data_IF_318869863819
#
_entry.id   IF_318869863819
#
_cell.length_a   1.000
_cell.length_b   1.000
_cell.length_c   1.000
_cell.angle_alpha   90.00
_cell.angle_beta   90.00
_cell.angle_gamma   90.00
#
_symmetry.space_group_name_H-M   'P 1'
#
loop_
_entity.id
_entity.type
_entity.pdbx_description
1 polymer ?
#
# COMPACT_ATOMS: atom_id res chain seq x y z
N UNK A 1 -17.86 -13.27 -7.61
CA UNK A 1 -16.80 -13.07 -7.66
C UNK A 1 -16.66 -11.77 -6.39
N UNK A 2 -15.71 -11.94 -5.53
CA UNK A 2 -16.03 -11.36 -4.66
C UNK A 2 -14.95 -10.15 -4.82
N UNK A 3 -14.87 -8.58 -4.19
CA UNK A 3 -13.79 -7.44 -4.54
C UNK A 3 -13.42 -7.50 -4.03
N UNK A 4 -11.84 -7.14 -4.04
CA UNK A 4 -10.72 -6.84 -2.67
C UNK A 4 -10.31 -5.41 -3.11
N UNK A 5 -10.55 -4.35 -1.93
CA UNK A 5 -9.40 -3.33 -2.50
C UNK A 5 -8.15 -3.34 -1.89
N UNK A 6 -6.82 -3.16 -2.38
CA UNK A 6 -5.70 -3.35 -2.60
C UNK A 6 -5.45 -1.90 -2.32
N UNK A 7 -5.45 -1.45 -0.72
CA UNK A 7 -4.59 0.31 -0.21
C UNK A 7 -2.82 -0.18 -0.19
N UNK A 8 -2.21 0.83 -0.99
CA UNK A 8 -1.02 1.53 -0.98
C UNK A 8 -0.60 2.30 -0.99
N UNK A 9 0.84 2.43 -0.86
CA UNK A 9 1.62 4.16 -1.19
C UNK A 9 3.00 3.10 -1.70
N UNK A 10 3.37 3.89 -2.76
CA UNK A 10 4.47 3.46 -3.39
C UNK A 10 5.93 3.55 -3.08
N UNK A 11 5.97 4.28 -1.69
CA UNK A 11 6.51 4.28 -0.30
C UNK A 11 7.01 3.23 0.25
N UNK A 12 5.83 2.12 0.47
CA UNK A 12 5.99 0.86 1.30
C UNK A 12 6.63 0.01 0.82
N UNK A 13 7.89 -0.63 0.56
CA UNK A 13 8.56 -2.10 0.17
C UNK A 13 7.57 -2.75 0.38
N UNK A 14 6.91 -3.41 1.82
CA UNK A 14 5.85 -4.28 1.22
C UNK A 14 5.09 -3.98 1.00
N UNK A 15 4.55 -3.07 0.72
CA UNK A 15 3.18 -2.92 -0.56
C UNK A 15 4.19 -3.62 -1.89
N UNK A 16 5.02 -3.03 -1.94
CA UNK A 16 5.87 -3.35 -3.58
C UNK A 16 5.70 -4.92 -3.39
N UNK A 17 6.03 -5.78 -2.28
CA UNK A 17 6.03 -7.33 -2.14
C UNK A 17 4.89 -7.88 -2.10
N UNK A 18 4.18 -7.50 -1.89
CA UNK A 18 2.57 -7.78 -1.52
C UNK A 18 2.09 -7.80 -2.90
N UNK A 19 2.07 -6.39 -3.73
CA UNK A 19 1.85 -5.92 -5.18
C UNK A 19 2.37 -7.31 -5.91
N UNK A 20 3.58 -7.86 -5.70
CA UNK A 20 4.04 -9.01 -6.66
C UNK A 20 3.79 -10.14 -6.47
N UNK A 21 3.35 -10.36 -4.87
CA UNK A 21 2.76 -11.71 -4.48
C UNK A 21 1.30 -12.00 -4.40
N UNK A 22 0.15 -10.73 -4.70
CA UNK A 22 -0.78 -11.26 -4.58
C UNK A 22 -1.75 -11.97 -5.82
N UNK A 23 -0.89 -12.02 -7.18
CA UNK A 23 -0.97 -12.94 -7.99
C UNK A 23 -1.29 -14.61 -7.91
N UNK A 24 0.12 -14.97 -7.43
CA UNK A 24 0.08 -16.32 -6.50
C UNK A 24 -0.94 -16.75 -5.10
N UNK A 25 -1.04 -15.26 -4.45
CA UNK A 25 -1.82 -15.64 -3.35
C UNK A 25 -3.24 -15.71 -3.42
N UNK A 26 -4.14 -14.82 -4.61
CA UNK A 26 -4.75 -15.36 -5.18
C UNK A 26 -5.83 -16.80 -5.90
N UNK A 27 -4.59 -17.18 -6.72
CA UNK A 27 -4.80 -18.60 -7.54
C UNK A 27 -5.58 -19.36 -7.13
N UNK A 28 -6.94 -19.52 -8.03
CA UNK A 28 -7.91 -20.25 -7.85
C UNK A 28 -9.38 -19.65 -7.43
N UNK A 29 -8.63 -18.59 -6.81
CA UNK A 29 -9.87 -17.47 -6.10
C UNK A 29 -11.10 -16.86 -7.14
N UNK A 30 -12.27 -16.55 -6.93
CA UNK A 30 -12.61 -15.93 -8.01
C UNK A 30 -12.98 -14.13 -7.61
N UNK A 31 -11.98 -13.49 -7.86
CA UNK A 31 -11.92 -12.34 -6.93
C UNK A 31 -11.40 -10.97 -8.26
N UNK A 32 -12.02 -9.96 -8.06
CA UNK A 32 -11.45 -8.61 -8.47
C UNK A 32 -10.88 -7.50 -7.38
N UNK A 33 -9.50 -7.63 -8.14
CA UNK A 33 -8.75 -6.46 -7.05
C UNK A 33 -8.91 -4.93 -7.85
N UNK A 34 -9.39 -4.36 -6.94
CA UNK A 34 -9.36 -2.50 -6.84
C UNK A 34 -8.24 -1.72 -6.38
N UNK A 35 -7.42 -0.93 -6.73
CA UNK A 35 -6.45 -0.77 -6.18
C UNK A 35 -6.19 0.38 -5.68
N UNK A 36 -6.44 0.59 -4.77
CA UNK A 36 -6.16 1.96 -3.88
C UNK A 36 -5.22 3.08 -3.32
N UNK A 37 -5.00 4.04 -4.10
CA UNK A 37 -3.68 4.90 -3.89
C UNK A 37 -4.06 5.33 -2.61
N UNK A 38 -2.98 6.11 -1.61
CA UNK A 38 -3.63 6.77 -0.36
C UNK A 38 -2.20 7.26 0.08
N UNK A 39 -2.11 8.04 0.82
CA UNK A 39 -0.70 8.52 1.81
C UNK A 39 -0.34 7.78 2.86
N UNK A 40 0.52 7.04 3.01
CA UNK A 40 1.07 6.39 4.37
C UNK A 40 1.31 7.28 5.23
N UNK A 41 1.97 8.51 5.40
CA UNK A 41 1.95 9.70 5.75
C UNK A 41 0.75 10.10 6.52
N UNK A 42 -0.34 10.49 6.17
CA UNK A 42 -1.61 10.75 6.35
C UNK A 42 -2.22 9.49 7.63
N UNK A 43 -2.29 8.49 7.10
CA UNK A 43 -2.50 7.48 7.84
C UNK A 43 -1.57 7.19 9.45
N UNK A 44 -0.03 7.84 9.07
CA UNK A 44 0.62 7.98 10.13
C UNK A 44 0.13 8.99 10.98
N UNK A 45 0.04 10.17 10.36
CA UNK A 45 -0.24 11.12 10.99
C UNK A 45 -2.04 10.81 11.85
N UNK A 46 -2.85 10.89 11.31
CA UNK A 46 -3.82 10.58 11.69
C UNK A 46 -4.11 10.02 13.11
N UNK A 47 -3.22 8.29 13.52
CA UNK A 47 -2.95 7.62 14.04
C UNK A 47 -1.69 8.05 15.49
N UNK A 48 -1.30 9.03 15.05
CA UNK A 48 -0.35 9.69 15.83
C UNK A 48 0.86 8.72 15.97
N UNK A 49 1.00 7.81 14.87
CA UNK A 49 2.13 6.89 14.85
C UNK A 49 3.54 7.21 14.13
N UNK A 50 4.39 7.09 14.38
CA UNK A 50 6.12 7.34 13.46
C UNK A 50 6.45 6.08 12.48
N UNK A 51 6.19 6.43 11.50
CA UNK A 51 6.82 5.46 10.42
C UNK A 51 7.83 4.17 10.24
N UNK A 52 8.16 3.19 10.03
CA UNK A 52 9.38 2.72 10.33
C UNK A 52 11.00 3.30 10.25
N UNK A 53 10.89 3.70 8.86
CA UNK A 53 11.67 4.92 8.70
C UNK A 53 12.03 5.77 8.97
N UNK A 54 11.50 6.11 10.03
CA UNK A 54 11.85 7.65 11.04
C UNK A 54 12.71 7.20 12.33
N UNK A 55 12.39 5.97 12.66
CA UNK A 55 13.17 5.41 13.99
C UNK A 55 14.70 4.37 13.36
N UNK A 56 15.67 4.87 13.56
CA UNK A 56 16.94 4.78 12.98
C UNK A 56 17.04 3.00 12.79
N UNK A 57 17.13 2.27 13.80
CA UNK A 57 17.25 0.77 14.05
C UNK A 57 16.23 0.55 13.60
N UNK A 58 15.14 0.45 13.55
CA UNK A 58 13.73 -0.25 12.75
C UNK A 58 14.11 -0.18 11.23
N UNK A 59 14.55 1.12 10.88
CA UNK A 59 14.40 1.73 9.37
C UNK A 59 15.39 0.75 8.56
N UNK A 60 16.81 0.60 9.95
CA UNK A 60 18.31 -0.73 9.25
C UNK A 60 17.57 -2.10 9.26
N UNK A 61 16.73 -2.75 9.83
CA UNK A 61 16.18 -3.80 9.99
C UNK A 61 15.24 -4.12 9.33
N UNK A 62 14.24 -2.74 8.74
CA UNK A 62 13.44 -2.89 7.86
C UNK A 62 14.07 -3.02 6.27
N UNK A 63 14.99 -2.28 6.38
CA UNK A 63 15.75 -2.56 4.72
C UNK A 63 16.29 -4.08 4.58
N UNK A 64 16.64 -4.55 5.46
CA UNK A 64 17.55 -5.95 5.91
C UNK A 64 16.11 -6.61 5.81
N UNK A 65 15.00 -6.39 5.91
CA UNK A 65 14.21 -7.74 6.45
C UNK A 65 13.09 -7.69 4.58
N UNK A 66 13.19 -6.29 4.25
CA UNK A 66 12.93 -6.53 2.77
C UNK A 66 13.40 -6.82 1.99
N UNK A 67 15.01 -7.01 1.85
CA UNK A 67 15.79 -7.58 0.88
C UNK A 67 15.55 -8.98 1.27
N UNK A 68 15.73 -9.61 2.49
CA UNK A 68 16.00 -10.79 2.11
C UNK A 68 14.29 -11.57 1.44
N UNK A 69 13.38 -10.80 2.06
CA UNK A 69 12.00 -11.26 1.64
C UNK A 69 11.81 -11.11 0.31
N UNK A 70 12.54 -10.04 -0.25
CA UNK A 70 12.61 -10.12 -2.24
C UNK A 70 13.27 -11.04 -2.99
N UNK A 71 14.35 -11.70 -2.12
CA UNK A 71 15.52 -12.19 -2.49
C UNK A 71 14.65 -14.06 -2.42
N UNK A 72 13.70 -14.06 -1.14
CA UNK A 72 13.01 -15.33 -1.17
C UNK A 72 11.74 -15.48 -2.38
N UNK A 73 11.19 -14.87 -2.29
CA UNK A 73 10.27 -14.29 -3.64
C UNK A 73 10.39 -14.08 -5.12
N UNK A 74 11.92 -13.65 -5.23
CA UNK A 74 12.37 -13.33 -6.79
C UNK A 74 11.71 -12.18 -7.25
N UNK A 75 11.85 -11.41 -6.34
CA UNK A 75 11.30 -10.21 -6.21
C UNK A 75 12.43 -9.07 -7.11
N UNK A 76 12.16 -8.66 -8.08
CA UNK A 76 13.30 -7.61 -8.32
C UNK A 76 12.88 -6.01 -6.91
N UNK A 77 14.26 -5.71 -6.48
CA UNK A 77 14.53 -5.20 -4.91
C UNK A 77 15.14 -4.30 -5.31
N UNK A 78 15.23 -2.88 -5.80
CA UNK A 78 16.41 -2.01 -5.49
C UNK A 78 16.37 -0.61 -4.74
N UNK A 79 16.66 -0.42 -3.58
CA UNK A 79 16.61 0.16 -2.42
C UNK A 79 16.54 1.76 -3.12
N UNK A 80 15.78 2.98 -3.00
CA UNK A 80 15.70 4.22 -3.78
C UNK A 80 16.55 4.82 -2.84
N UNK A 81 17.14 6.01 -3.54
CA UNK A 81 17.78 7.15 -2.89
C UNK A 81 17.42 8.30 -3.15
N UNK A 82 17.00 9.40 -2.49
CA UNK A 82 16.58 8.80 -1.20
C UNK A 82 15.29 7.66 -0.47
N UNK A 83 15.18 7.04 0.59
CA UNK A 83 13.83 6.68 1.33
C UNK A 83 14.14 7.00 2.52
N UNK A 84 13.16 7.12 3.60
CA UNK A 84 11.61 8.07 2.25
C UNK A 84 12.01 9.10 1.49
N UNK A 85 11.33 9.01 0.65
CA UNK A 85 11.01 9.88 -0.21
C UNK A 85 9.90 10.44 -0.32
N UNK A 86 9.27 11.89 -1.07
CA UNK A 86 7.84 12.15 -1.38
C UNK A 86 7.26 11.71 -2.23
N UNK A 87 6.29 10.66 -1.86
CA UNK A 87 5.19 10.08 -3.00
C UNK A 87 4.10 10.24 -3.91
N UNK A 88 3.82 11.95 -3.61
CA UNK A 88 2.63 12.88 -4.27
C UNK A 88 2.67 12.33 -5.54
N UNK A 89 3.67 12.62 -5.98
CA UNK A 89 3.88 12.62 -7.71
C UNK A 89 3.12 11.41 -7.90
N UNK A 90 3.96 10.24 -7.61
CA UNK A 90 3.23 9.15 -8.57
C UNK A 90 2.31 8.37 -7.78
N UNK A 91 1.36 9.35 -6.68
CA UNK A 91 0.46 8.26 -6.24
C UNK A 91 -0.44 9.17 -7.06
N UNK A 92 -0.40 10.69 -6.94
CA UNK A 92 -1.19 11.17 -8.11
C UNK A 92 -1.41 11.15 -9.51
N UNK A 93 -0.04 10.55 -9.84
CA UNK A 93 -0.34 9.87 -11.44
C UNK A 93 -1.04 8.66 -11.32
N UNK A 94 -1.29 7.80 -10.52
CA UNK A 94 -1.93 6.63 -10.43
C UNK A 94 -3.57 7.07 -10.61
N UNK A 95 -4.15 7.97 -9.68
CA UNK A 95 -5.28 8.45 -10.04
C UNK A 95 -5.42 9.18 -11.11
N UNK A 96 -4.40 10.19 -11.71
CA UNK A 96 -4.85 10.80 -13.24
C UNK A 96 -5.04 10.31 -14.25
N UNK A 97 -4.85 8.63 -14.13
CA UNK A 97 -4.89 7.50 -15.24
C UNK A 97 -5.95 6.92 -15.30
N UNK A 98 -6.71 7.25 -14.40
CA UNK A 98 -8.63 6.62 -14.55
C UNK A 98 -9.18 8.04 -14.36
N UNK A 99 -10.61 7.96 -14.39
CA UNK A 99 -11.90 9.19 -13.89
C UNK A 99 -11.72 9.29 -12.57
N UNK A 100 -12.33 10.12 -12.02
CA UNK A 100 -12.53 10.86 -10.81
C UNK A 100 -12.91 9.38 -10.26
N UNK A 101 -12.68 9.33 -9.28
CA UNK A 101 -13.46 8.10 -7.99
C UNK A 101 -13.11 6.35 -8.82
N UNK A 102 -12.54 6.34 -10.20
CA UNK A 102 -12.05 5.22 -10.71
C UNK A 102 -10.99 4.32 -9.72
N UNK A 103 -10.44 3.01 -10.49
CA UNK A 103 -9.13 3.00 -9.85
C UNK A 103 -8.44 2.18 -10.78
N UNK A 104 -6.94 2.81 -10.62
CA UNK A 104 -5.87 2.63 -11.36
C UNK A 104 -5.74 1.09 -12.26
N UNK A 105 -5.29 0.45 -13.50
CA UNK A 105 -4.95 -0.69 -13.37
C UNK A 105 -3.77 -1.01 -12.81
N UNK A 106 -3.90 -2.94 -12.96
CA UNK A 106 -3.01 -3.46 -12.19
C UNK A 106 -1.44 -3.22 -12.99
N UNK A 107 -1.54 -2.58 -14.04
CA UNK A 107 -0.75 -2.06 -14.91
C UNK A 107 0.27 -1.18 -14.58
N UNK A 108 -1.25 -0.17 -14.11
CA UNK A 108 -0.29 1.07 -13.95
C UNK A 108 0.04 1.60 -12.73
N UNK A 109 -0.17 0.63 -11.41
CA UNK A 109 0.41 0.42 -10.52
C UNK A 109 1.40 -0.17 -10.66
N UNK A 110 1.66 -1.54 -11.46
CA UNK A 110 3.41 -2.27 -11.56
C UNK A 110 4.35 -1.12 -11.79
N UNK A 111 3.91 -0.75 -13.08
CA UNK A 111 4.75 0.28 -13.33
C UNK A 111 5.25 1.59 -12.63
N UNK A 112 4.44 2.40 -11.50
CA UNK A 112 4.57 3.01 -10.78
C UNK A 112 5.79 2.27 -9.70
N UNK A 113 5.15 1.06 -8.77
CA UNK A 113 6.48 0.08 -8.14
C UNK A 113 7.42 0.07 -8.66
N UNK A 114 7.41 -0.21 -10.20
CA UNK A 114 8.81 -0.80 -11.02
C UNK A 114 9.51 0.58 -10.98
N UNK A 115 9.13 1.77 -11.08
CA UNK A 115 9.74 2.60 -11.10
C UNK A 115 10.51 3.10 -9.71
N UNK A 116 10.03 2.70 -8.67
CA UNK A 116 10.12 3.19 -7.07
C UNK A 116 11.37 2.06 -7.38
N UNK A 117 11.26 1.16 -6.74
CA UNK A 117 11.53 -0.29 -6.37
C UNK A 117 12.83 -1.42 -7.34
N UNK A 118 12.72 -1.06 -8.84
CA UNK A 118 13.63 -1.92 -9.59
C UNK A 118 14.26 -0.94 -10.43
N UNK A 119 14.99 0.45 -9.63
CA UNK A 119 15.84 1.21 -10.51
C UNK A 119 17.07 1.22 -9.68
N UNK A 120 18.35 1.03 -9.43
CA UNK A 120 19.43 0.88 -8.92
C UNK A 120 19.67 2.73 -8.52
N UNK A 121 19.54 2.69 -7.24
CA UNK A 121 20.15 3.50 -6.59
C UNK A 121 19.40 4.83 -7.18
N UNK A 122 18.11 4.98 -8.03
CA UNK A 122 17.26 6.32 -8.35
C UNK A 122 16.60 6.81 -7.54
N UNK A 123 16.62 8.49 -7.73
CA UNK A 123 15.73 8.96 -6.89
C UNK A 123 14.52 9.37 -7.52
N UNK A 124 13.54 8.48 -6.91
CA UNK A 124 12.11 8.35 -7.79
C UNK A 124 11.29 9.67 -8.02
N UNK A 125 11.87 10.36 -7.43
CA UNK A 125 11.32 11.61 -8.16
C UNK A 125 12.60 13.15 -8.92
N UNK A 126 13.44 11.93 -9.60
CA UNK A 126 14.09 12.66 -10.54
C UNK A 126 13.32 13.04 -11.91
N UNK A 127 13.34 14.03 -12.26
CA UNK A 127 12.11 15.26 -12.95
C UNK A 127 12.47 14.03 -14.95
N UNK A 128 13.55 13.67 -15.33
CA UNK A 128 13.33 13.53 -16.62
C UNK A 128 12.48 12.26 -16.49
N UNK A 129 12.82 10.74 -15.62
CA UNK A 129 12.10 9.58 -14.93
C UNK A 129 10.94 9.67 -14.98
N UNK A 130 10.05 10.88 -13.94
CA UNK A 130 9.29 11.11 -13.79
C UNK A 130 8.26 11.22 -15.24
N UNK A 131 8.61 12.67 -16.11
CA UNK A 131 8.33 12.69 -17.02
C UNK A 131 8.37 11.82 -18.24
N UNK A 132 9.16 10.30 -18.05
CA UNK A 132 8.91 9.47 -19.22
C UNK A 132 7.86 8.50 -18.74
N UNK A 133 7.61 8.04 -17.22
CA UNK A 133 6.77 7.76 -16.96
C UNK A 133 5.66 8.26 -16.82
N UNK A 134 5.27 9.63 -16.88
CA UNK A 134 4.32 9.97 -17.10
C UNK A 134 3.59 9.68 -18.58
N UNK A 135 4.37 9.99 -19.67
CA UNK A 135 4.18 9.83 -20.84
C UNK A 135 4.19 8.65 -21.53
N UNK A 136 4.34 7.34 -20.89
CA UNK A 136 4.54 5.89 -20.71
C UNK A 136 2.54 5.82 -20.51
N UNK A 137 2.48 6.45 -19.07
CA UNK A 137 1.22 6.00 -18.30
C UNK A 137 0.10 6.74 -19.13
N UNK A 138 0.05 7.91 -19.76
CA UNK A 138 -0.53 8.80 -20.28
C UNK A 138 -2.15 9.05 -19.58
N UNK A 139 -1.74 10.13 -18.54
CA UNK A 139 -2.84 9.96 -17.81
C UNK A 139 -4.28 10.51 -18.52
N UNK A 140 -5.45 10.60 -18.16
CA UNK A 140 -6.50 11.03 -18.41
C UNK A 140 -6.94 12.52 -17.96
N UNK A 141 -6.35 12.66 -16.95
CA UNK A 141 -6.36 13.91 -15.71
C UNK A 141 -5.03 14.47 -15.73
N UNK A 142 -4.47 15.66 -15.63
CA UNK A 142 -3.39 16.47 -14.64
C UNK A 142 -2.96 15.72 -13.21
N UNK A 143 -2.14 15.14 -13.27
CA UNK A 143 -1.53 14.85 -11.58
C UNK A 143 -1.73 15.97 -10.95
N UNK A 144 -1.75 17.40 -11.50
CA UNK A 144 -1.29 18.51 -11.00
C UNK A 144 -2.54 19.66 -10.33
N UNK A 145 -3.88 18.73 -11.24
CA UNK A 145 -5.20 19.49 -10.51
C UNK A 145 -5.48 19.62 -9.45
N UNK A 146 -6.02 20.40 -8.85
CA UNK A 146 -6.97 20.65 -7.65
C UNK A 146 -7.99 19.32 -7.26
N UNK A 147 -8.70 18.72 -8.36
CA UNK A 147 -9.23 17.58 -8.20
C UNK A 147 -8.80 16.46 -7.51
N UNK A 148 -7.47 15.94 -8.48
CA UNK A 148 -6.63 14.69 -8.53
C UNK A 148 -5.73 15.22 -6.94
N UNK A 149 -5.45 16.29 -6.29
CA UNK A 149 -5.35 16.20 -4.96
C UNK A 149 -5.71 16.48 -3.84
N UNK A 150 -7.39 17.13 -4.28
CA UNK A 150 -8.60 16.69 -3.30
C UNK A 150 -8.78 14.75 -3.04
N UNK A 151 -8.95 14.16 -4.45
CA UNK A 151 -8.96 12.94 -4.70
C UNK A 151 -8.34 12.30 -3.50
N UNK A 152 -7.12 12.14 -4.02
CA UNK A 152 -6.29 11.49 -2.94
C UNK A 152 -5.80 11.86 -1.49
N UNK A 153 -6.37 13.17 -1.17
CA UNK A 153 -6.53 13.62 0.03
C UNK A 153 -7.77 12.53 0.96
N UNK A 154 -8.94 12.93 0.14
CA UNK A 154 -9.85 12.23 0.31
C UNK A 154 -10.01 10.52 0.52
N UNK A 155 -9.16 10.27 -0.03
CA UNK A 155 -9.08 8.45 -0.17
C UNK A 155 -8.45 8.08 1.22
N UNK A 156 -7.31 8.77 1.70
CA UNK A 156 -6.80 8.93 2.53
C UNK A 156 -7.33 9.29 4.14
N UNK A 157 -8.34 9.80 4.27
CA UNK A 157 -9.07 10.48 5.16
C UNK A 157 -10.03 9.15 5.19
N UNK A 158 -10.94 8.87 4.06
CA UNK A 158 -11.75 7.97 4.29
C UNK A 158 -11.04 6.34 4.79
N UNK A 159 -9.85 6.15 4.27
CA UNK A 159 -8.98 4.94 4.44
C UNK A 159 -8.61 5.13 6.04
N UNK A 160 -8.40 6.56 6.75
CA UNK A 160 -8.23 6.49 7.96
C UNK A 160 -9.33 6.46 9.11
N UNK A 161 -10.66 7.04 8.46
CA UNK A 161 -11.68 6.50 9.21
C UNK A 161 -12.38 5.25 9.15
N UNK A 162 -11.76 4.77 8.27
CA UNK A 162 -12.35 3.15 8.29
C UNK A 162 -11.37 2.18 8.90
N UNK A 163 -10.56 2.81 10.10
CA UNK A 163 -9.41 2.32 10.44
C UNK A 163 -8.44 1.54 10.46
N UNK A 164 -7.84 1.93 8.71
CA UNK A 164 -6.50 1.82 8.39
C UNK A 164 -5.20 2.45 8.56
N UNK A 165 -4.33 1.53 9.50
CA UNK A 165 -3.75 2.36 10.02
C UNK A 165 -1.81 1.97 9.52
N UNK A 166 -2.18 1.62 8.32
CA UNK A 166 -0.74 1.46 7.47
C UNK A 166 -1.39 0.61 6.25
N UNK A 167 -0.12 0.50 5.40
CA UNK A 167 0.11 -0.07 3.93
C UNK A 167 1.15 -1.45 3.71
N UNK A 168 0.74 -2.26 2.99
CA UNK A 168 -0.12 -2.85 2.33
C UNK A 168 -1.48 -2.90 3.01
N UNK A 169 -2.45 -2.65 2.94
CA UNK A 169 -3.83 -3.49 3.70
C UNK A 169 -4.58 -3.27 2.57
N UNK A 170 -5.20 -4.92 2.50
CA UNK A 170 -6.30 -5.27 1.88
C UNK A 170 -7.71 -5.67 2.37
N UNK A 171 -8.52 -4.99 1.69
CA UNK A 171 -10.40 -5.10 2.32
C UNK A 171 -10.83 -5.83 1.18
N UNK A 172 -11.63 -6.66 2.11
CA UNK A 172 -12.51 -7.68 1.24
C UNK A 172 -13.25 -8.27 1.98
N UNK A 173 -14.58 -7.81 1.79
CA UNK A 173 -16.35 -8.38 2.87
C UNK A 173 -16.26 -7.33 4.08
N UNK A 174 -15.32 -5.90 3.82
CA UNK A 174 -15.40 -5.29 5.21
C UNK A 174 -14.43 -5.72 6.29
N UNK A 175 -13.29 -6.90 5.96
CA UNK A 175 -12.64 -7.55 6.67
C UNK A 175 -11.19 -6.60 5.96
N UNK A 176 -10.17 -6.30 7.21
CA UNK A 176 -8.84 -5.52 6.39
C UNK A 176 -8.18 -6.59 7.08
N UNK A 177 -7.16 -7.16 6.36
CA UNK A 177 -6.05 -7.58 5.94
C UNK A 177 -4.68 -6.82 5.78
N UNK A 178 -3.51 -6.70 7.09
CA UNK A 178 -2.83 -5.53 7.02
C UNK A 178 -1.14 -6.24 6.95
N UNK A 179 -0.22 -6.42 5.89
CA UNK A 179 0.38 -6.08 5.61
C UNK A 179 0.70 -7.26 4.80
N UNK A 180 2.01 -7.54 4.26
CA UNK A 180 2.50 -9.10 3.38
C UNK A 180 2.22 -9.85 4.12
N UNK A 181 2.63 -10.35 5.29
CA UNK A 181 2.30 -11.44 6.38
C UNK A 181 0.77 -12.04 6.39
N UNK A 182 -0.18 -10.97 5.88
CA UNK A 182 -1.90 -10.90 5.90
C UNK A 182 -2.09 -11.77 4.43
N UNK A 183 -1.18 -11.76 3.50
CA UNK A 183 -1.95 -12.51 2.43
C UNK A 183 -2.55 -14.50 2.80
N UNK A 184 -1.78 -14.77 3.74
CA UNK A 184 -2.22 -16.13 3.43
C UNK A 184 -3.73 -16.56 4.58
N UNK A 185 -3.70 -15.23 5.29
CA UNK A 185 -5.03 -15.24 5.96
C UNK A 185 -6.08 -14.69 4.91
N UNK A 186 -6.09 -13.47 4.05
CA UNK A 186 -6.55 -13.19 3.20
C UNK A 186 -7.29 -14.30 2.25
N UNK A 187 -6.58 -15.18 1.76
CA UNK A 187 -6.41 -16.54 1.18
C UNK A 187 -7.47 -17.54 1.79
N UNK A 188 -7.25 -17.57 3.15
CA UNK A 188 -8.22 -18.22 3.48
C UNK A 188 -9.51 -17.99 3.81
N UNK A 189 -9.66 -16.47 4.05
CA UNK A 189 -11.02 -16.27 3.94
C UNK A 189 -11.70 -16.40 2.82
N UNK A 190 -11.01 -15.62 1.70
CA UNK A 190 -11.72 -15.75 0.40
C UNK A 190 -11.97 -17.57 0.06
N UNK A 191 -11.12 -18.58 0.29
CA UNK A 191 -11.32 -20.17 0.20
C UNK A 191 -12.77 -20.65 1.54
N UNK A 192 -13.14 -19.56 1.91
CA UNK A 192 -14.25 -19.99 2.95
C UNK A 192 -13.56 -21.23 4.24
N UNK A 193 -12.73 -20.48 4.61
CA UNK A 193 -12.28 -21.33 6.35
C UNK A 193 -13.26 -20.47 6.96
N UNK A 194 -13.64 -21.51 7.83
CA UNK A 194 -14.68 -21.46 8.56
C UNK A 194 -14.42 -20.73 9.86
N UNK A 195 -13.00 -20.71 10.21
CA UNK A 195 -12.75 -19.81 11.34
C UNK A 195 -13.25 -18.49 11.07
N UNK A 196 -13.27 -17.76 9.72
CA UNK A 196 -13.80 -16.68 9.58
C UNK A 196 -15.37 -16.59 10.24
N UNK A 197 -15.92 -17.56 10.07
CA UNK A 197 -17.33 -17.80 10.46
C UNK A 197 -17.74 -17.78 12.33
N UNK A 198 -16.64 -18.03 12.76
CA UNK A 198 -17.21 -18.17 14.35
C UNK A 198 -16.87 -16.58 15.38
N UNK A 199 -16.73 -16.05 15.90
CA UNK A 199 -16.86 -14.88 16.36
C UNK A 199 -15.44 -14.68 17.38
N UNK A 200 -14.86 -15.15 16.83
CA UNK A 200 -13.49 -15.46 17.37
C UNK A 200 -12.33 -13.84 16.60
N UNK A 201 -13.05 -13.92 15.22
CA UNK A 201 -12.35 -12.58 14.78
C UNK A 201 -13.13 -11.63 15.67
N UNK A 202 -14.28 -10.85 15.89
CA UNK A 202 -14.71 -9.95 16.17
C UNK A 202 -14.16 -9.83 17.82
N UNK A 203 -14.36 -10.87 18.52
CA UNK A 203 -13.89 -11.29 19.96
C UNK A 203 -12.48 -10.62 19.86
N UNK A 204 -11.14 -11.47 19.41
CA UNK A 204 -9.91 -10.82 19.07
C UNK A 204 -9.71 -9.68 18.84
N UNK A 205 -10.77 -8.74 18.27
CA UNK A 205 -10.28 -7.64 18.09
C UNK A 205 -11.25 -6.18 19.09
N UNK A 206 -11.57 -7.09 20.00
CA UNK A 206 -12.14 -6.25 21.39
C UNK A 206 -11.07 -6.45 22.78
N UNK A 207 -9.77 -7.30 22.65
CA UNK A 207 -9.38 -7.01 23.78
C UNK A 207 -9.11 -5.88 24.67
N UNK A 208 -9.25 -5.45 25.80
CA UNK A 208 -9.41 -4.01 26.01
C UNK A 208 -7.51 -4.23 26.43
N UNK A 209 -7.57 -2.56 26.22
CA UNK A 209 -5.82 -2.26 26.89
C UNK A 209 -5.64 -2.05 28.22
N UNK A 210 -4.95 -2.78 28.07
CA UNK A 210 -4.27 -2.78 29.48
C UNK A 210 -3.14 -1.60 30.54
N UNK A 211 -2.54 -1.82 29.25
CA UNK A 211 -1.65 -0.14 29.47
C UNK A 211 -1.70 1.00 28.68
N UNK A 212 -1.92 2.19 28.57
CA UNK A 212 -1.78 3.38 27.89
C UNK A 212 -0.39 3.91 28.31
N UNK A 213 0.26 4.29 27.34
CA UNK A 213 1.32 5.46 27.38
C UNK A 213 1.10 6.76 27.40
N UNK A 214 1.58 7.63 28.67
CA UNK A 214 1.00 8.70 28.04
C UNK A 214 1.71 9.53 27.07
N UNK A 215 0.99 10.56 26.32
CA UNK A 215 1.70 11.49 24.88
C UNK A 215 3.29 11.64 25.71
N UNK A 216 4.00 11.56 24.68
CA UNK A 216 5.47 12.08 25.01
C UNK A 216 4.95 13.88 25.46
N UNK A 217 5.95 13.83 26.05
CA UNK A 217 6.15 15.44 26.69
C UNK A 217 6.88 16.27 25.26
#
# INVERSE_FOLDING_TARGET
MKRISFHFDVLSPYAWLAFERLPQALEGCSVAVDYQPLLLAGLLGHWGQKGPAEIVPKRAWTYRQVAWLAAQQGTCLQLPQPHPFNPLALQRLALATVPAGGSPSRRVVEQLFRHVWCREGADPNEAAALRSLTEQLAPLRDPADAEVKAELRERTEAAAAAGLFGVPTLVCEGRAFFGLDALPMLRAALLGDAWFDTPTWDEAGKQPAGLQRAPPT
#
